data_IF_230553818742
#
_entry.id   IF_230553818742
#
_cell.length_a   1.000
_cell.length_b   1.000
_cell.length_c   1.000
_cell.angle_alpha   90.00
_cell.angle_beta   90.00
_cell.angle_gamma   90.00
#
_symmetry.space_group_name_H-M   'P 1'
#
loop_
_entity.id
_entity.type
_entity.pdbx_description
1 polymer ?
#
# COMPACT_ATOMS: atom_id res chain seq x y z
N UNK A 1 -27.82 46.41 -34.12
CA UNK A 1 -27.10 46.61 -33.47
C UNK A 1 -27.34 45.89 -32.10
N UNK A 2 -26.04 45.33 -31.82
CA UNK A 2 -26.29 44.40 -30.35
C UNK A 2 -27.04 44.17 -29.49
N UNK A 3 -27.30 43.16 -28.81
CA UNK A 3 -26.04 42.23 -28.13
C UNK A 3 -27.04 40.86 -28.31
N UNK A 4 -25.59 39.78 -28.75
CA UNK A 4 -26.05 38.16 -28.09
C UNK A 4 -25.25 37.84 -27.18
N UNK A 5 -25.84 37.85 -25.72
CA UNK A 5 -25.09 37.17 -24.65
C UNK A 5 -26.10 35.97 -24.22
N UNK A 6 -25.90 34.94 -24.47
CA UNK A 6 -24.50 34.28 -23.98
C UNK A 6 -24.57 33.79 -22.81
N UNK A 7 -25.26 32.21 -22.69
CA UNK A 7 -26.02 31.33 -21.70
C UNK A 7 -25.42 29.81 -22.21
N UNK A 8 -24.25 29.96 -22.61
CA UNK A 8 -23.61 28.49 -22.76
C UNK A 8 -24.13 27.56 -21.23
N UNK A 9 -24.26 26.06 -21.26
CA UNK A 9 -24.66 25.61 -20.32
C UNK A 9 -23.64 25.24 -19.20
N UNK A 10 -23.27 25.82 -18.47
CA UNK A 10 -22.43 25.60 -17.56
C UNK A 10 -22.89 25.48 -16.23
N UNK A 11 -23.21 24.50 -15.51
CA UNK A 11 -22.98 24.17 -14.23
C UNK A 11 -22.85 22.45 -13.92
N UNK A 12 -23.64 21.86 -14.53
CA UNK A 12 -24.45 20.40 -13.99
C UNK A 12 -23.18 19.41 -14.51
N UNK A 13 -22.02 19.43 -14.89
CA UNK A 13 -21.23 18.28 -15.11
C UNK A 13 -19.94 18.18 -14.17
N UNK A 14 -19.62 18.58 -13.18
CA UNK A 14 -18.94 18.77 -12.21
C UNK A 14 -19.03 18.34 -11.20
N UNK A 15 -20.23 17.51 -10.79
CA UNK A 15 -20.76 16.84 -9.72
C UNK A 15 -20.47 15.13 -9.74
N UNK A 16 -19.24 14.94 -10.53
CA UNK A 16 -18.49 13.22 -10.63
C UNK A 16 -18.80 13.16 -8.96
N UNK A 17 -19.40 12.40 -8.44
CA UNK A 17 -19.40 11.59 -7.17
C UNK A 17 -18.04 11.48 -6.29
N UNK A 18 -18.06 13.07 -5.77
CA UNK A 18 -16.79 12.82 -4.80
C UNK A 18 -17.18 12.00 -3.93
N UNK A 19 -16.54 10.72 -3.88
CA UNK A 19 -16.75 9.95 -3.23
C UNK A 19 -16.11 10.30 -1.47
N UNK A 20 -17.13 10.63 -0.79
CA UNK A 20 -16.84 11.10 0.51
C UNK A 20 -15.54 10.73 1.55
N UNK A 21 -14.55 11.28 2.21
CA UNK A 21 -13.49 10.96 3.20
C UNK A 21 -13.93 9.35 4.24
N UNK A 22 -15.29 9.41 4.56
CA UNK A 22 -15.63 8.39 5.44
C UNK A 22 -15.69 7.14 4.63
N UNK A 23 -16.20 7.52 3.09
CA UNK A 23 -16.31 6.29 2.28
C UNK A 23 -15.09 6.07 1.97
N UNK A 24 -14.03 6.42 1.58
CA UNK A 24 -12.49 6.27 1.27
C UNK A 24 -11.88 5.69 2.25
N UNK A 25 -11.93 6.07 3.66
CA UNK A 25 -11.42 5.13 5.06
C UNK A 25 -12.36 3.74 4.66
N UNK A 26 -13.77 3.61 4.54
CA UNK A 26 -14.28 2.47 4.20
C UNK A 26 -13.45 1.72 3.19
N UNK A 27 -13.21 1.70 2.32
CA UNK A 27 -12.58 1.36 1.07
C UNK A 27 -11.49 0.81 1.17
N UNK A 28 -10.35 1.44 2.28
CA UNK A 28 -9.29 1.60 2.52
C UNK A 28 -8.69 -0.22 3.42
N UNK A 29 -10.22 0.46 4.52
CA UNK A 29 -10.20 -0.65 5.55
C UNK A 29 -10.06 -2.05 4.45
N UNK A 30 -11.66 -2.09 4.05
CA UNK A 30 -11.77 -3.60 2.90
C UNK A 30 -10.84 -3.95 2.59
N UNK A 31 -9.72 -2.90 1.86
CA UNK A 31 -8.63 -3.15 0.90
C UNK A 31 -7.50 -4.14 2.07
N UNK A 32 -7.36 -3.58 3.16
CA UNK A 32 -6.69 -4.11 4.09
C UNK A 32 -7.16 -5.51 4.69
N UNK A 33 -8.41 -5.67 4.91
CA UNK A 33 -9.11 -7.03 5.11
C UNK A 33 -8.71 -7.85 4.04
N UNK A 34 -9.02 -7.58 2.58
CA UNK A 34 -8.71 -8.38 1.47
C UNK A 34 -7.04 -8.57 1.40
N UNK A 35 -5.91 -8.00 1.29
CA UNK A 35 -4.63 -8.03 1.26
C UNK A 35 -4.08 -8.73 2.19
N UNK A 36 -4.73 -8.88 3.96
CA UNK A 36 -3.72 -9.12 4.65
C UNK A 36 -3.83 -10.56 4.95
N UNK A 37 -4.98 -11.42 4.39
CA UNK A 37 -4.96 -13.41 4.57
C UNK A 37 -4.11 -13.41 3.55
N UNK A 38 -3.59 -12.45 2.20
CA UNK A 38 -2.74 -12.61 1.01
C UNK A 38 -1.42 -12.81 1.35
N UNK A 39 -1.05 -11.87 2.15
CA UNK A 39 0.52 -11.42 2.22
C UNK A 39 0.78 -12.33 3.53
N UNK A 40 -0.21 -13.02 4.34
CA UNK A 40 0.05 -14.09 5.09
C UNK A 40 0.46 -15.14 4.25
N UNK A 41 -0.24 -15.31 3.39
CA UNK A 41 -0.23 -16.54 2.46
C UNK A 41 1.24 -16.33 1.74
N UNK A 42 1.75 -14.93 1.42
CA UNK A 42 2.99 -14.71 0.62
C UNK A 42 4.31 -15.17 1.67
N UNK A 43 4.18 -14.87 2.88
CA UNK A 43 5.10 -15.38 4.14
C UNK A 43 5.31 -17.01 4.45
N UNK A 44 3.91 -17.32 4.19
CA UNK A 44 3.99 -18.59 4.87
C UNK A 44 4.78 -19.18 3.50
N UNK A 45 4.57 -19.01 1.92
CA UNK A 45 5.61 -19.61 0.85
C UNK A 45 6.88 -19.33 0.96
N UNK A 46 7.18 -17.86 1.45
CA UNK A 46 8.28 -17.79 1.86
C UNK A 46 9.18 -18.56 3.04
N UNK A 47 8.50 -19.06 3.96
CA UNK A 47 8.80 -19.76 5.03
C UNK A 47 9.39 -21.52 4.47
N UNK A 48 8.35 -21.75 3.69
CA UNK A 48 8.37 -23.18 2.84
C UNK A 48 9.89 -23.00 2.23
N UNK A 49 10.03 -22.40 1.24
CA UNK A 49 11.10 -21.68 0.38
C UNK A 49 12.58 -21.86 1.49
N UNK A 50 12.29 -20.96 2.51
CA UNK A 50 13.35 -20.50 3.50
C UNK A 50 13.71 -22.23 3.97
N UNK A 51 12.71 -22.78 4.18
CA UNK A 51 12.57 -24.21 5.13
C UNK A 51 13.22 -25.28 4.32
N UNK A 52 13.12 -25.55 3.08
CA UNK A 52 13.96 -26.27 1.79
C UNK A 52 15.15 -26.67 2.03
N UNK A 53 15.48 -27.92 1.90
CA UNK A 53 17.11 -28.18 1.98
C UNK A 53 17.47 -27.79 0.34
N UNK A 54 17.00 -27.11 -0.24
CA UNK A 54 17.35 -27.16 -1.66
C UNK A 54 17.42 -25.83 -2.09
N UNK A 55 18.86 -25.05 -2.69
CA UNK A 55 19.10 -23.29 -2.88
C UNK A 55 18.49 -23.02 -4.04
N UNK A 56 18.02 -24.14 -4.76
CA UNK A 56 17.79 -24.32 -6.04
C UNK A 56 16.43 -23.89 -6.72
N UNK A 57 16.20 -23.66 -7.84
CA UNK A 57 14.80 -23.67 -8.44
C UNK A 57 13.59 -24.83 -8.15
N UNK A 58 12.87 -24.95 -7.91
CA UNK A 58 11.70 -25.90 -7.12
C UNK A 58 10.37 -25.59 -7.01
N UNK A 59 9.62 -26.65 -6.56
CA UNK A 59 8.38 -26.56 -6.38
C UNK A 59 7.80 -25.30 -5.83
N UNK A 60 8.67 -25.24 -4.93
CA UNK A 60 8.38 -24.31 -3.70
C UNK A 60 8.16 -22.74 -3.97
N UNK A 61 9.48 -22.80 -5.16
CA UNK A 61 9.88 -21.20 -5.11
C UNK A 61 8.82 -20.86 -6.57
N UNK A 62 8.73 -21.91 -7.16
CA UNK A 62 7.18 -21.63 -8.30
C UNK A 62 6.39 -21.59 -7.66
N UNK A 63 6.13 -21.80 -6.88
CA UNK A 63 4.64 -20.98 -5.80
C UNK A 63 4.85 -19.97 -5.70
N UNK A 64 5.90 -19.32 -4.72
CA UNK A 64 6.51 -18.19 -4.01
C UNK A 64 6.11 -17.27 -5.31
N UNK A 65 6.90 -17.55 -6.35
CA UNK A 65 7.00 -16.34 -7.78
C UNK A 65 5.41 -16.71 -8.31
N UNK A 66 4.63 -17.63 -8.59
CA UNK A 66 3.11 -17.09 -8.70
C UNK A 66 2.29 -16.54 -7.80
N UNK A 67 2.67 -16.55 -6.31
CA UNK A 67 2.16 -15.62 -5.56
C UNK A 67 2.23 -14.46 -5.79
N UNK A 68 3.96 -13.88 -5.62
CA UNK A 68 4.62 -12.42 -6.05
C UNK A 68 3.62 -11.95 -6.94
N UNK A 69 3.79 -12.83 -8.22
CA UNK A 69 3.13 -11.78 -9.22
C UNK A 69 1.55 -11.74 -9.43
N UNK A 70 0.69 -12.90 -8.74
CA UNK A 70 -1.29 -12.65 -8.25
C UNK A 70 -0.68 -11.68 -7.63
N UNK A 71 0.29 -11.48 -5.97
CA UNK A 71 -0.16 -10.10 -5.67
C UNK A 71 0.24 -8.95 -5.71
N UNK A 72 1.13 -8.75 -7.19
CA UNK A 72 2.06 -7.68 -7.22
C UNK A 72 0.99 -5.83 -7.70
N UNK A 73 0.30 -6.58 -8.43
CA UNK A 73 -0.89 -5.41 -8.72
C UNK A 73 -1.93 -4.88 -7.80
N UNK A 74 -2.67 -5.92 -6.91
CA UNK A 74 -2.91 -5.40 -5.77
C UNK A 74 -2.38 -4.22 -5.20
N UNK A 75 -0.76 -4.61 -4.46
CA UNK A 75 -0.12 -3.90 -3.76
C UNK A 75 0.14 -2.63 -4.19
N UNK A 76 0.27 -2.44 -5.60
CA UNK A 76 0.74 -0.91 -6.46
C UNK A 76 -0.55 -0.20 -6.00
N UNK A 77 -1.82 -1.34 -6.59
CA UNK A 77 -2.91 -0.18 -6.69
C UNK A 77 -3.34 0.61 -5.55
N UNK A 78 -3.17 -0.32 -4.02
CA UNK A 78 -3.79 -0.40 -2.86
C UNK A 78 -2.44 1.37 -2.15
N UNK A 79 -0.87 0.80 -2.31
CA UNK A 79 -0.15 2.03 -2.56
C UNK A 79 -0.69 3.75 -2.91
N UNK A 80 -0.96 3.29 -4.04
CA UNK A 80 -1.88 4.57 -5.05
C UNK A 80 -3.04 5.11 -4.04
N UNK A 81 -4.05 3.82 -4.02
CA UNK A 81 -5.40 4.23 -3.14
C UNK A 81 -5.17 5.17 -2.01
N UNK A 82 -3.72 4.48 -1.27
CA UNK A 82 -3.49 4.82 0.29
C UNK A 82 -2.96 6.26 0.27
N UNK A 83 -1.80 7.06 -0.76
CA UNK A 83 -0.99 7.76 -0.46
C UNK A 83 -2.40 8.93 -1.29
N UNK A 84 -3.10 8.92 -1.96
CA UNK A 84 -4.23 9.58 -2.35
C UNK A 84 -4.99 9.87 -1.17
N UNK A 85 -5.43 9.17 -0.55
CA UNK A 85 -6.24 9.13 0.54
C UNK A 85 -5.85 10.38 2.19
N UNK A 86 -3.97 9.58 2.36
CA UNK A 86 -3.87 10.71 3.07
C UNK A 86 -2.95 11.77 2.87
N UNK A 87 -2.92 12.14 1.16
CA UNK A 87 -2.43 13.38 0.79
C UNK A 87 -3.57 14.10 1.25
N UNK A 88 -4.92 13.81 1.00
CA UNK A 88 -6.07 14.95 1.38
C UNK A 88 -6.57 14.88 3.11
N UNK A 89 -6.01 13.89 3.62
CA UNK A 89 -6.32 13.80 5.30
C UNK A 89 -5.37 14.63 5.86
N UNK A 90 -4.37 14.31 5.81
CA UNK A 90 -2.82 14.83 6.27
C UNK A 90 -2.81 16.25 6.16
N UNK A 91 -2.68 16.80 4.71
CA UNK A 91 -2.33 18.10 4.39
C UNK A 91 -3.56 18.72 4.44
N UNK A 92 -4.45 18.39 5.12
CA UNK A 92 -5.89 19.54 4.97
C UNK A 92 -5.87 19.82 6.68
N UNK A 93 -5.84 18.89 7.58
CA UNK A 93 -5.89 19.18 8.96
C UNK A 93 -4.89 18.68 9.73
N UNK A 94 -3.39 18.65 9.71
CA UNK A 94 -2.38 18.67 10.21
C UNK A 94 -0.84 19.08 10.01
N UNK A 95 -0.55 20.40 10.59
CA UNK A 95 0.60 20.46 10.30
C UNK A 95 1.87 19.79 10.14
N UNK A 96 2.16 18.22 10.63
CA UNK A 96 3.10 17.46 10.65
C UNK A 96 2.42 16.45 9.14
N UNK A 97 1.37 16.64 8.59
CA UNK A 97 0.51 15.95 7.79
C UNK A 97 1.33 15.79 6.50
N UNK A 98 2.09 16.48 5.71
CA UNK A 98 3.02 16.91 4.70
C UNK A 98 4.49 16.24 4.81
N UNK A 99 5.16 15.68 5.92
CA UNK A 99 5.94 14.95 6.93
C UNK A 99 5.37 13.32 6.96
N UNK A 100 4.46 13.40 7.69
CA UNK A 100 3.77 11.77 7.54
C UNK A 100 3.45 11.55 6.39
N UNK A 101 3.12 11.80 5.45
CA UNK A 101 2.85 11.66 3.88
C UNK A 101 3.84 11.65 3.31
N UNK A 102 5.49 12.00 3.29
CA UNK A 102 6.55 12.32 2.53
C UNK A 102 7.01 10.80 3.54
N UNK A 103 6.77 10.22 4.59
CA UNK A 103 7.42 8.95 5.11
C UNK A 103 6.63 7.74 4.25
N UNK A 104 5.21 7.90 4.21
CA UNK A 104 4.30 6.98 4.08
C UNK A 104 4.67 6.87 2.27
N UNK A 105 4.99 7.70 1.12
CA UNK A 105 5.56 7.85 0.15
C UNK A 105 6.83 7.49 -0.25
N UNK A 106 7.60 7.51 0.78
CA UNK A 106 9.39 6.88 1.19
C UNK A 106 9.22 5.43 0.91
N UNK A 107 8.41 5.02 2.39
CA UNK A 107 7.83 3.47 2.47
C UNK A 107 7.33 2.61 1.33
N UNK A 108 6.00 3.42 0.72
CA UNK A 108 5.75 2.68 -0.28
C UNK A 108 6.70 2.80 -2.09
N UNK A 109 7.58 3.82 -2.07
CA UNK A 109 8.75 3.53 -3.12
C UNK A 109 9.92 2.58 -3.16
N UNK A 110 9.85 2.41 -1.97
CA UNK A 110 10.84 1.19 -1.74
C UNK A 110 10.02 -0.03 -1.76
N UNK A 111 8.64 -0.45 -1.27
CA UNK A 111 8.11 -1.65 -1.37
C UNK A 111 8.09 -1.82 -2.75
N UNK A 112 7.89 -0.74 -3.55
CA UNK A 112 7.73 -0.84 -4.96
C UNK A 112 8.94 -1.38 -5.78
N UNK A 113 10.06 -1.02 -5.49
CA UNK A 113 11.29 -0.96 -5.56
C UNK A 113 11.30 -2.68 -5.48
N UNK A 114 11.03 -2.90 -3.95
CA UNK A 114 11.34 -4.76 -3.68
C UNK A 114 10.05 -5.35 -4.64
N UNK A 115 9.13 -4.80 -4.75
CA UNK A 115 8.41 -5.71 -5.80
C UNK A 115 8.54 -5.86 -7.28
N UNK A 116 9.32 -5.00 -7.86
CA UNK A 116 10.15 -4.89 -9.13
C UNK A 116 11.08 -5.57 -8.80
N UNK A 117 11.97 -5.91 -7.79
CA UNK A 117 13.31 -7.01 -7.68
C UNK A 117 12.48 -8.49 -7.60
N UNK A 118 11.28 -8.55 -7.00
CA UNK A 118 11.02 -9.91 -6.80
C UNK A 118 9.98 -10.50 -8.33
N UNK A 119 10.00 -9.66 -8.70
CA UNK A 119 9.77 -9.90 -10.31
C UNK A 119 10.02 -10.13 -11.70
N UNK A 120 11.45 -9.71 -10.92
CA UNK A 120 12.55 -9.55 -12.89
C UNK A 120 12.51 -10.57 -13.20
N UNK A 121 12.57 -10.26 -14.82
CA UNK A 121 13.27 -11.38 -15.78
C UNK A 121 14.26 -10.45 -16.26
N UNK A 122 15.15 -11.56 -16.53
CA UNK A 122 15.73 -12.66 -15.88
C UNK A 122 15.30 -12.53 -14.29
N UNK A 123 15.58 -13.85 -13.45
CA UNK A 123 15.13 -13.42 -11.72
C UNK A 123 16.73 -12.88 -11.42
N UNK A 124 16.59 -11.88 -10.34
CA UNK A 124 17.61 -10.80 -10.21
C UNK A 124 17.98 -11.83 -8.94
N UNK A 125 17.59 -12.38 -7.80
CA UNK A 125 17.73 -12.82 -6.76
C UNK A 125 17.26 -14.58 -6.80
N UNK A 126 18.74 -15.42 -6.18
CA UNK A 126 18.37 -16.40 -5.61
C UNK A 126 17.26 -16.21 -4.55
N UNK A 127 17.39 -18.34 -4.56
CA UNK A 127 15.50 -18.27 -3.90
C UNK A 127 15.49 -17.98 -2.69
N UNK A 128 16.95 -18.35 -1.96
CA UNK A 128 16.81 -18.02 -0.74
C UNK A 128 16.59 -16.45 -0.48
N UNK A 129 16.91 -15.30 -1.22
CA UNK A 129 17.10 -14.30 -1.26
C UNK A 129 15.82 -13.77 -1.79
N UNK A 130 15.39 -14.37 -2.48
CA UNK A 130 13.60 -14.18 -3.07
C UNK A 130 12.99 -14.25 -1.72
N UNK A 131 12.94 -15.40 -0.97
CA UNK A 131 12.05 -15.98 -0.01
C UNK A 131 12.21 -14.65 0.62
N UNK A 132 13.80 -13.97 1.56
CA UNK A 132 13.78 -13.13 2.72
C UNK A 132 13.39 -11.86 2.26
N UNK A 133 13.47 -11.36 0.74
CA UNK A 133 12.78 -10.28 0.47
C UNK A 133 11.10 -10.43 0.58
N UNK A 134 10.63 -11.26 0.03
CA UNK A 134 8.79 -11.61 0.43
C UNK A 134 8.38 -11.65 1.42
N UNK A 135 9.18 -12.10 2.50
CA UNK A 135 8.80 -12.09 4.19
C UNK A 135 8.60 -10.64 4.51
N UNK A 136 10.00 -10.16 4.13
CA UNK A 136 10.38 -8.67 4.65
C UNK A 136 9.60 -7.59 4.30
N UNK A 137 9.27 -7.69 2.83
CA UNK A 137 8.19 -7.07 2.28
C UNK A 137 6.66 -7.18 2.98
N UNK A 138 6.53 -8.58 3.23
CA UNK A 138 5.33 -8.65 4.10
C UNK A 138 5.46 -8.10 5.64
N UNK A 139 6.60 -8.16 6.59
CA UNK A 139 6.22 -7.85 7.37
C UNK A 139 6.25 -6.27 7.48
N UNK A 140 6.97 -5.55 6.46
CA UNK A 140 6.71 -4.18 6.37
C UNK A 140 5.52 -3.40 6.08
N UNK A 141 4.78 -3.94 4.95
CA UNK A 141 3.35 -3.58 4.51
C UNK A 141 1.98 -4.17 5.41
N UNK A 142 2.23 -5.41 6.37
CA UNK A 142 1.41 -5.94 7.23
C UNK A 142 1.51 -4.78 8.79
N UNK A 143 3.08 -4.24 9.46
CA UNK A 143 2.99 -3.41 10.12
C UNK A 143 2.74 -2.09 9.68
N UNK A 144 3.06 -1.49 8.55
CA UNK A 144 2.48 -0.19 7.84
C UNK A 144 0.42 -0.52 7.61
N UNK A 145 0.06 -0.99 7.35
CA UNK A 145 -0.96 -1.16 7.45
C UNK A 145 -2.05 -1.02 9.40
N UNK A 146 -1.40 -1.39 10.48
CA UNK A 146 -1.69 -0.99 11.43
C UNK A 146 -1.44 -0.19 11.96
N UNK A 147 -0.36 0.70 11.79
CA UNK A 147 0.24 2.05 11.82
C UNK A 147 -1.05 3.18 11.15
N UNK A 148 -1.48 2.79 9.82
CA UNK A 148 -2.33 3.63 9.11
C UNK A 148 -4.07 3.31 9.54
N UNK A 149 -4.07 1.93 10.00
CA UNK A 149 -5.56 2.14 10.61
C UNK A 149 -5.57 3.02 12.21
N UNK A 150 -4.43 2.78 12.95
CA UNK A 150 -4.73 3.96 14.13
C UNK A 150 -4.68 5.27 13.64
N UNK A 151 -3.83 5.74 12.84
CA UNK A 151 -4.09 7.17 12.36
C UNK A 151 -5.39 7.52 11.81
N UNK A 152 -5.64 6.53 10.82
CA UNK A 152 -7.47 6.05 10.44
C UNK A 152 -7.97 6.61 11.68
N UNK A 153 -8.32 5.91 13.14
CA UNK A 153 -9.15 5.68 13.81
C UNK A 153 -8.73 6.95 14.86
N UNK A 154 -7.95 7.64 15.33
CA UNK A 154 -7.28 8.99 15.71
C UNK A 154 -8.03 10.18 14.85
N UNK A 155 -8.72 9.88 13.88
CA UNK A 155 -9.10 11.23 12.90
C UNK A 155 -7.71 11.65 12.36
N UNK A 156 -6.89 11.56 11.82
CA UNK A 156 -6.01 11.79 11.72
C UNK A 156 -4.69 12.61 12.58
N UNK A 157 -4.91 12.82 13.56
CA UNK A 157 -4.45 13.56 15.00
C UNK A 157 -3.17 12.47 15.46
N UNK A 158 -2.05 12.43 16.01
CA UNK A 158 -1.15 12.32 16.72
C UNK A 158 -1.54 12.09 18.29
N UNK A 159 -1.74 10.62 18.30
CA UNK A 159 -1.37 10.70 20.30
C UNK A 159 0.11 10.62 20.15
N UNK A 160 0.37 11.27 20.73
CA UNK A 160 1.72 11.92 21.75
C UNK A 160 1.69 10.18 22.29
N UNK A 161 2.72 9.45 21.80
CA UNK A 161 3.13 8.29 22.38
C UNK A 161 4.54 8.74 23.53
N UNK A 162 3.41 8.31 25.03
CA UNK A 162 4.34 8.24 26.44
C UNK A 162 4.92 7.09 26.37
N UNK A 163 6.10 7.24 25.35
CA UNK A 163 6.92 6.61 25.41
C UNK A 163 8.33 7.28 25.85
N UNK A 164 8.02 8.12 26.89
CA UNK A 164 9.09 7.85 28.39
C UNK A 164 8.64 8.02 29.29
N UNK A 165 8.77 6.53 29.89
CA UNK A 165 9.10 6.27 30.97
C UNK A 165 9.95 5.00 31.23
N UNK A 166 11.32 5.24 31.45
CA UNK A 166 12.52 4.57 31.93
C UNK A 166 12.21 3.44 33.37
#
# INVERSE_FOLDING_TARGET
MKRLDGTGPASDVEEAAMISNGERKGLLLTQHRHLRPLLIALDKEASEVLSSASETEGHEVQILRERIESLHRELLDHFEAEEALFERELCETDEWGPFRLARLRNAHSRHRALLAALRAEPPLLPPHSLAHVASALTSEVLGQMVEEECELAAGGTVQEDSALAI
#
